data_IF_718580312419
#
_entry.id   IF_718580312419
#
_cell.length_a   1.000
_cell.length_b   1.000
_cell.length_c   1.000
_cell.angle_alpha   90.00
_cell.angle_beta   90.00
_cell.angle_gamma   90.00
#
_symmetry.space_group_name_H-M   'P 1'
#
loop_
_entity.id
_entity.type
_entity.pdbx_description
1 polymer ?
#
# COMPACT_ATOMS: atom_id res chain seq x y z
N UNK A 1 -9.29 12.59 -8.02
CA UNK A 1 -9.33 12.42 -8.80
C UNK A 1 -8.29 10.80 -9.60
N UNK A 2 -9.37 10.38 -10.40
CA UNK A 2 -8.45 9.22 -10.59
C UNK A 2 -7.88 9.25 -11.94
N UNK A 3 -6.69 9.18 -12.14
CA UNK A 3 -5.62 8.97 -13.35
C UNK A 3 -5.41 7.89 -14.46
N UNK A 4 -5.33 8.02 -15.50
CA UNK A 4 -4.84 6.99 -16.13
C UNK A 4 -3.92 7.06 -16.84
N UNK A 5 -2.99 5.82 -16.89
CA UNK A 5 -1.55 6.07 -17.26
C UNK A 5 -1.53 4.62 -18.52
N UNK A 6 -1.67 5.01 -19.47
CA UNK A 6 -1.71 3.64 -20.06
C UNK A 6 0.03 3.58 -20.84
N UNK A 7 0.54 2.36 -21.08
CA UNK A 7 1.63 2.50 -22.22
C UNK A 7 1.23 1.91 -23.87
N UNK A 8 1.21 2.07 -24.55
CA UNK A 8 1.35 1.99 -26.12
C UNK A 8 2.63 1.13 -26.75
N UNK A 9 2.69 -0.06 -26.88
CA UNK A 9 3.49 -0.63 -27.72
C UNK A 9 3.42 -0.84 -29.05
N UNK A 10 4.89 0.20 -29.84
CA UNK A 10 4.41 0.04 -31.41
C UNK A 10 4.80 -1.66 -31.54
N UNK A 11 4.35 -2.30 -32.80
CA UNK A 11 4.52 -3.17 -32.88
C UNK A 11 6.03 -3.58 -33.88
N UNK A 12 6.29 -4.63 -33.17
CA UNK A 12 7.63 -5.37 -33.13
C UNK A 12 8.70 -4.38 -32.14
N UNK A 13 8.61 -3.73 -31.32
CA UNK A 13 9.44 -2.74 -30.25
C UNK A 13 9.27 -3.76 -29.32
N UNK A 14 10.18 -3.31 -28.08
CA UNK A 14 9.59 -3.30 -26.37
C UNK A 14 9.11 -2.67 -26.10
N UNK A 15 8.57 -2.74 -25.12
CA UNK A 15 7.06 -2.04 -24.53
C UNK A 15 7.97 -1.07 -23.55
N UNK A 16 8.25 0.25 -23.52
CA UNK A 16 8.54 1.59 -22.80
C UNK A 16 7.24 1.21 -21.81
N UNK A 17 7.75 1.09 -20.57
CA UNK A 17 7.60 0.89 -18.87
C UNK A 17 7.39 2.35 -17.48
N UNK A 18 8.36 3.17 -18.91
CA UNK A 18 9.09 4.32 -18.07
C UNK A 18 8.37 5.36 -17.30
N UNK A 19 7.05 5.53 -18.00
CA UNK A 19 5.91 6.45 -17.90
C UNK A 19 5.08 5.85 -16.73
N UNK A 20 4.60 4.18 -16.95
CA UNK A 20 4.25 3.67 -15.41
C UNK A 20 5.05 3.64 -14.09
N UNK A 21 6.51 3.62 -14.50
CA UNK A 21 7.30 2.91 -13.23
C UNK A 21 7.25 4.74 -12.72
N UNK A 22 7.57 6.11 -13.05
CA UNK A 22 7.21 6.97 -12.74
C UNK A 22 6.25 7.95 -12.11
N UNK A 23 5.02 7.20 -12.55
CA UNK A 23 3.37 7.22 -11.56
C UNK A 23 3.69 6.26 -10.85
N UNK A 24 3.95 5.37 -10.39
CA UNK A 24 4.18 4.14 -9.46
C UNK A 24 4.97 5.22 -8.23
N UNK A 25 5.96 5.09 -8.88
CA UNK A 25 7.05 5.77 -8.04
C UNK A 25 6.54 7.31 -6.88
N UNK A 26 6.29 8.01 -7.96
CA UNK A 26 5.22 9.16 -7.48
C UNK A 26 4.09 8.98 -6.01
N UNK A 27 3.46 7.93 -6.41
CA UNK A 27 2.30 7.70 -6.04
C UNK A 27 2.95 7.05 -4.72
N UNK A 28 4.12 6.23 -4.62
CA UNK A 28 4.49 5.49 -3.45
C UNK A 28 4.94 6.69 -2.26
N UNK A 29 5.82 7.52 -3.05
CA UNK A 29 6.43 8.53 -2.60
C UNK A 29 5.27 9.86 -1.81
N UNK A 30 4.09 9.90 -2.29
CA UNK A 30 2.84 10.58 -2.18
C UNK A 30 2.27 10.43 -0.66
N UNK A 31 2.51 10.24 0.51
CA UNK A 31 1.86 10.22 1.24
C UNK A 31 0.54 11.47 2.05
N UNK A 32 0.68 12.29 0.85
CA UNK A 32 -0.57 13.29 1.30
C UNK A 32 -2.02 12.74 1.32
N UNK A 33 -1.72 11.10 0.90
CA UNK A 33 -3.57 10.31 1.91
C UNK A 33 -3.07 10.07 2.86
N UNK A 34 -2.44 10.46 3.70
CA UNK A 34 -2.41 10.19 5.03
C UNK A 34 -2.70 11.49 5.39
N UNK A 35 -3.93 11.57 5.91
CA UNK A 35 -3.58 12.73 6.72
C UNK A 35 -3.41 12.31 8.08
N UNK A 36 -2.73 12.97 8.66
CA UNK A 36 -2.00 12.96 10.43
C UNK A 36 -3.62 12.43 11.30
N UNK A 37 -3.56 11.18 11.33
CA UNK A 37 -4.30 10.43 12.30
C UNK A 37 -3.94 10.97 13.40
N UNK A 38 -5.19 11.46 14.22
CA UNK A 38 -4.70 11.71 15.60
C UNK A 38 -4.39 10.68 16.13
N UNK A 39 -3.25 10.81 17.28
CA UNK A 39 -2.43 10.13 18.27
C UNK A 39 -3.13 8.79 18.78
N UNK A 40 -4.30 10.09 19.12
CA UNK A 40 -5.45 9.30 19.99
C UNK A 40 -5.83 7.78 19.66
N UNK A 41 -6.41 8.46 18.16
CA UNK A 41 -6.93 7.24 17.26
C UNK A 41 -6.08 5.86 16.81
N UNK A 42 -4.79 5.96 16.70
CA UNK A 42 -3.77 5.17 16.66
C UNK A 42 -3.56 4.23 17.63
N UNK A 43 -3.00 4.92 18.63
CA UNK A 43 -3.42 3.80 20.01
C UNK A 43 -4.69 3.06 19.72
N UNK A 44 -5.77 4.00 20.29
CA UNK A 44 -7.08 3.23 20.31
C UNK A 44 -7.26 2.04 19.33
N UNK A 45 -6.98 1.98 18.07
CA UNK A 45 -6.82 0.92 17.13
C UNK A 45 -5.80 -0.05 17.70
N UNK A 46 -4.51 0.61 17.77
CA UNK A 46 -3.49 -0.56 18.02
C UNK A 46 -4.04 -1.56 19.52
N UNK A 47 -4.69 -0.53 20.44
CA UNK A 47 -5.02 -1.12 21.67
C UNK A 47 -6.45 -2.35 21.23
N UNK A 48 -7.40 -1.71 20.40
CA UNK A 48 -7.96 -2.89 20.14
C UNK A 48 -7.68 -4.13 19.71
N UNK A 49 -7.07 -3.90 18.52
CA UNK A 49 -6.11 -4.76 17.97
C UNK A 49 -5.37 -6.30 18.59
N UNK A 50 -4.95 -5.76 19.84
CA UNK A 50 -3.89 -6.33 20.94
C UNK A 50 -5.05 -6.91 21.18
N UNK A 51 -6.13 -5.98 21.72
CA UNK A 51 -6.82 -6.95 23.27
C UNK A 51 -7.65 -8.22 22.05
N UNK A 52 -7.87 -7.93 21.10
CA UNK A 52 -8.92 -9.15 20.23
C UNK A 52 -7.91 -10.33 19.72
N UNK A 53 -6.55 -9.93 19.52
CA UNK A 53 -5.82 -11.24 19.23
C UNK A 53 -4.52 -11.86 19.92
N UNK A 54 -4.63 -11.02 21.21
CA UNK A 54 -3.90 -11.09 22.37
C UNK A 54 -3.50 -12.97 22.71
N UNK A 55 -4.05 -13.64 22.31
CA UNK A 55 -4.06 -15.02 22.39
C UNK A 55 -4.44 -15.91 21.09
N UNK A 56 -4.72 -15.02 20.00
CA UNK A 56 -5.50 -15.90 18.69
C UNK A 56 -3.67 -16.18 17.85
N UNK A 57 -2.72 -16.16 18.70
CA UNK A 57 -1.47 -16.99 17.58
C UNK A 57 -1.56 -18.54 17.95
N UNK A 58 -2.27 -19.47 17.14
CA UNK A 58 -1.71 -20.94 17.56
C UNK A 58 -0.68 -21.21 17.61
N UNK A 59 -0.41 -22.13 18.16
CA UNK A 59 0.91 -22.66 18.49
C UNK A 59 1.60 -22.85 17.20
N UNK A 60 2.85 -22.98 16.44
CA UNK A 60 3.53 -23.44 14.91
C UNK A 60 2.52 -24.67 14.55
N UNK A 61 1.86 -24.77 13.48
CA UNK A 61 1.60 -25.83 12.50
C UNK A 61 3.16 -26.62 12.29
N UNK A 62 3.50 -27.58 12.86
CA UNK A 62 4.56 -28.37 12.55
C UNK A 62 4.86 -28.34 10.95
N UNK A 63 6.01 -28.37 10.25
CA UNK A 63 6.45 -28.00 9.16
C UNK A 63 6.36 -29.70 8.60
#
# INVERSE_FOLDING_TARGET
SIEYVGTQTPGGESTDFRGIKAAITDKLENNKIRSPRNLSVIFKVLKALNEKFNHAIPPEMPS
#
